data_IF_435315674692
#
_entry.id   IF_435315674692
#
_cell.length_a   1.000
_cell.length_b   1.000
_cell.length_c   1.000
_cell.angle_alpha   90.00
_cell.angle_beta   90.00
_cell.angle_gamma   90.00
#
_symmetry.space_group_name_H-M   'P 1'
#
loop_
_entity.id
_entity.type
_entity.pdbx_description
1 polymer ?
#
# COMPACT_ATOMS: atom_id res chain seq x y z
N UNK A 1 41.72 -4.42 24.85
CA UNK A 1 39.94 -4.04 23.99
C UNK A 1 38.89 -4.43 24.21
N UNK A 2 37.92 -4.18 25.38
CA UNK A 2 36.51 -5.40 25.09
C UNK A 2 36.30 -6.10 24.46
N UNK A 3 35.96 -7.26 24.00
CA UNK A 3 35.73 -7.70 22.84
C UNK A 3 34.39 -7.54 22.73
N UNK A 4 33.35 -6.67 21.64
CA UNK A 4 32.01 -6.43 21.81
C UNK A 4 32.12 -7.89 20.96
N UNK A 5 30.88 -8.44 20.77
CA UNK A 5 29.53 -9.36 20.35
C UNK A 5 29.86 -9.47 18.98
N UNK A 6 29.90 -8.28 18.07
CA UNK A 6 29.48 -7.51 17.22
C UNK A 6 30.39 -7.41 16.59
N UNK A 7 30.55 -7.14 15.30
CA UNK A 7 31.54 -6.17 14.26
C UNK A 7 31.01 -5.19 13.86
N UNK A 8 31.90 -4.19 13.29
CA UNK A 8 31.08 -2.73 12.61
C UNK A 8 30.53 -2.99 11.61
N UNK A 9 31.16 -4.07 10.86
CA UNK A 9 30.42 -4.38 9.35
C UNK A 9 29.43 -4.99 9.46
N UNK A 10 28.95 -5.66 10.27
CA UNK A 10 27.55 -6.45 10.44
C UNK A 10 26.61 -5.11 11.01
N UNK A 11 27.34 -4.10 12.25
CA UNK A 11 26.64 -3.17 12.93
C UNK A 11 26.18 -2.08 11.57
N UNK A 12 26.90 -1.90 10.50
CA UNK A 12 26.71 -1.19 9.50
C UNK A 12 25.93 -1.83 8.52
N UNK A 13 26.23 -3.17 8.24
CA UNK A 13 25.00 -3.97 7.05
C UNK A 13 23.70 -3.79 8.15
N UNK A 14 23.25 -3.93 9.00
CA UNK A 14 21.94 -3.86 9.33
C UNK A 14 21.67 -2.86 9.75
N UNK A 15 22.22 -1.79 9.93
CA UNK A 15 21.72 -0.07 9.57
C UNK A 15 21.39 0.32 8.36
N UNK A 16 22.39 0.03 7.41
CA UNK A 16 21.66 0.00 6.02
C UNK A 16 20.06 -0.86 5.53
N UNK A 17 20.07 -1.90 6.49
CA UNK A 17 18.65 -2.63 5.82
C UNK A 17 17.95 -1.71 6.99
N UNK A 18 17.96 -0.74 7.10
CA UNK A 18 17.16 0.25 8.20
C UNK A 18 16.43 -0.78 9.69
N UNK A 19 17.21 -1.52 10.12
CA UNK A 19 16.78 -1.81 11.11
C UNK A 19 17.09 -1.16 12.34
N UNK A 20 15.64 -0.60 13.23
CA UNK A 20 16.17 -0.27 14.41
C UNK A 20 16.99 -0.42 15.71
N UNK A 21 17.42 0.17 16.63
CA UNK A 21 18.34 -0.14 17.42
C UNK A 21 17.89 -1.53 18.66
N UNK A 22 16.53 -1.96 18.51
CA UNK A 22 15.79 -2.37 19.13
C UNK A 22 15.77 -3.83 18.10
N UNK A 23 15.82 -3.53 17.12
CA UNK A 23 15.76 -4.73 16.71
C UNK A 23 17.01 -5.48 16.17
N UNK A 24 17.82 -4.83 15.86
CA UNK A 24 19.46 -4.96 16.13
C UNK A 24 19.78 -5.27 17.03
N UNK A 25 19.46 -4.80 18.39
CA UNK A 25 20.23 -5.58 19.58
C UNK A 25 19.49 -7.35 19.62
N UNK A 26 18.03 -7.55 19.48
CA UNK A 26 17.61 -8.63 19.10
C UNK A 26 18.09 -9.38 18.46
N UNK A 27 18.59 -9.00 16.62
CA UNK A 27 19.36 -9.86 16.13
C UNK A 27 20.63 -9.99 16.34
N UNK A 28 21.40 -9.25 17.14
CA UNK A 28 22.89 -9.44 17.97
C UNK A 28 23.17 -9.78 18.48
N UNK A 29 21.59 -9.99 19.16
CA UNK A 29 21.72 -10.75 20.95
C UNK A 29 22.55 -10.11 22.19
N UNK A 30 22.49 -8.51 22.14
CA UNK A 30 22.69 -7.28 22.91
C UNK A 30 21.85 -7.03 23.29
N UNK A 31 22.51 -5.94 24.52
CA UNK A 31 20.89 -4.86 24.90
C UNK A 31 21.09 -4.03 23.77
N UNK A 32 20.10 -3.17 24.14
CA UNK A 32 19.78 -1.92 23.18
C UNK A 32 21.19 -0.55 23.44
N UNK A 33 21.00 -0.79 24.60
CA UNK A 33 22.05 0.68 25.15
C UNK A 33 23.15 -0.04 24.42
N UNK A 34 23.88 -1.12 24.42
CA UNK A 34 25.33 -1.72 23.60
C UNK A 34 25.16 -1.07 22.18
N UNK A 35 24.29 -1.62 21.27
CA UNK A 35 24.34 -0.83 20.17
C UNK A 35 24.40 0.46 20.14
N UNK A 36 23.44 1.35 21.02
CA UNK A 36 23.18 3.11 21.03
C UNK A 36 24.34 3.65 21.16
N UNK A 37 25.59 2.70 22.02
CA UNK A 37 26.88 3.09 22.71
C UNK A 37 27.63 3.35 21.19
N UNK A 38 27.71 2.10 20.69
CA UNK A 38 28.53 1.59 19.61
C UNK A 38 28.01 2.22 18.27
N UNK A 39 26.90 2.92 18.18
CA UNK A 39 26.66 3.36 17.11
C UNK A 39 27.01 5.18 16.99
N UNK A 40 26.99 5.39 18.38
CA UNK A 40 26.91 6.51 18.52
C UNK A 40 29.07 7.04 18.54
N UNK A 41 29.97 5.88 18.98
CA UNK A 41 31.25 5.80 18.91
C UNK A 41 31.73 5.94 17.64
N UNK A 42 30.93 4.98 16.14
CA UNK A 42 31.23 4.95 14.93
C UNK A 42 30.56 6.67 14.17
N UNK A 43 29.97 7.83 14.91
CA UNK A 43 28.71 8.50 14.54
C UNK A 43 27.91 8.45 13.26
N UNK A 44 27.47 6.98 13.61
CA UNK A 44 26.26 6.54 12.52
C UNK A 44 25.12 7.16 12.95
N UNK A 45 24.81 8.00 12.38
CA UNK A 45 23.31 8.36 13.31
C UNK A 45 22.45 7.32 12.09
N UNK A 46 21.66 6.35 13.18
CA UNK A 46 20.54 5.87 13.34
C UNK A 46 19.21 6.69 12.93
N UNK A 47 19.24 7.24 12.01
CA UNK A 47 18.15 7.63 11.92
C UNK A 47 16.66 6.91 12.65
N UNK A 48 15.43 7.62 13.83
CA UNK A 48 14.92 6.68 14.08
C UNK A 48 13.58 7.07 12.96
N UNK A 49 13.81 5.97 11.82
CA UNK A 49 13.39 5.83 10.84
C UNK A 49 11.51 5.71 10.61
N UNK A 50 10.94 6.67 11.30
CA UNK A 50 10.06 6.23 11.22
C UNK A 50 9.42 6.89 10.55
N UNK A 51 10.00 8.18 9.84
CA UNK A 51 9.24 8.91 8.60
C UNK A 51 9.51 7.75 7.31
N UNK A 52 10.29 7.05 6.93
CA UNK A 52 10.47 6.46 5.30
C UNK A 52 9.55 5.30 5.86
N UNK A 53 9.39 4.76 6.92
CA UNK A 53 8.34 3.67 7.14
C UNK A 53 7.21 3.79 6.98
N UNK A 54 6.69 5.04 7.68
CA UNK A 54 5.27 5.22 7.14
C UNK A 54 5.16 5.14 5.86
N UNK A 55 6.12 6.22 5.14
CA UNK A 55 6.09 6.23 3.39
C UNK A 55 5.70 5.07 2.73
N UNK A 56 6.79 3.92 3.34
CA UNK A 56 6.68 2.91 2.48
C UNK A 56 5.68 1.89 3.18
N UNK A 57 4.83 2.07 4.51
CA UNK A 57 3.82 1.33 4.59
C UNK A 57 3.01 1.87 4.02
N UNK A 58 2.76 2.80 3.80
CA UNK A 58 1.48 3.87 2.93
C UNK A 58 2.16 3.51 1.76
N UNK A 59 2.86 3.53 1.27
CA UNK A 59 3.15 2.97 -0.23
C UNK A 59 2.67 1.27 -0.66
N UNK A 60 3.57 0.38 0.30
CA UNK A 60 2.81 -0.72 0.60
C UNK A 60 0.82 -1.25 0.36
N UNK A 61 0.56 -0.54 1.18
CA UNK A 61 -0.83 -0.32 1.25
C UNK A 61 -1.22 0.40 0.34
N UNK A 62 -1.14 1.47 -0.10
CA UNK A 62 -1.59 1.93 -1.78
C UNK A 62 -1.35 1.08 -2.74
N UNK A 63 -0.14 0.14 -2.71
CA UNK A 63 0.00 -0.73 -3.83
C UNK A 63 -0.88 -2.26 -3.49
N UNK A 64 -1.46 -2.29 -3.13
CA UNK A 64 -2.14 -3.25 -2.22
C UNK A 64 -3.31 -3.14 -2.96
N UNK A 65 -3.82 -1.75 -2.57
CA UNK A 65 -4.83 -1.17 -2.64
C UNK A 65 -5.25 -1.40 -5.01
N UNK A 66 -3.75 -1.36 -5.25
CA UNK A 66 -4.19 -0.81 -6.46
C UNK A 66 -4.35 -2.42 -7.36
N UNK A 67 -3.27 -3.03 -6.84
CA UNK A 67 -3.59 -4.52 -7.42
C UNK A 67 -5.02 -5.05 -7.02
N UNK A 68 -5.62 -4.90 -6.45
CA UNK A 68 -7.11 -5.24 -5.78
C UNK A 68 -8.24 -4.42 -7.17
N UNK A 69 -7.57 -3.11 -6.97
CA UNK A 69 -8.55 -2.49 -8.12
C UNK A 69 -7.98 -2.68 -9.31
N UNK A 70 -7.02 -3.05 -9.78
CA UNK A 70 -7.14 -3.92 -10.78
C UNK A 70 -7.37 -5.07 -11.11
N UNK A 71 -7.53 -6.01 -10.26
CA UNK A 71 -8.20 -7.25 -10.24
C UNK A 71 -10.04 -7.18 -10.08
N UNK A 72 -10.38 -5.96 -9.70
CA UNK A 72 -12.02 -5.58 -10.16
C UNK A 72 -11.76 -5.31 -11.32
N UNK A 73 -11.10 -4.31 -11.66
CA UNK A 73 -10.97 -4.16 -13.12
C UNK A 73 -11.42 -5.20 -14.28
N UNK A 74 -10.63 -5.94 -14.37
CA UNK A 74 -10.28 -7.09 -15.00
C UNK A 74 -11.82 -7.86 -15.02
N UNK A 75 -12.14 -8.10 -13.91
CA UNK A 75 -13.21 -8.93 -13.90
C UNK A 75 -14.42 -8.20 -14.27
N UNK A 76 -14.94 -6.88 -13.93
CA UNK A 76 -15.84 -6.07 -14.73
C UNK A 76 -15.80 -6.06 -16.50
N UNK A 77 -14.42 -5.94 -16.64
CA UNK A 77 -14.27 -6.00 -18.00
C UNK A 77 -14.84 -7.36 -18.76
N UNK A 78 -14.52 -8.55 -18.55
CA UNK A 78 -14.59 -9.59 -18.70
C UNK A 78 -16.45 -9.71 -18.58
N UNK A 79 -16.71 -9.06 -17.68
CA UNK A 79 -18.45 -9.13 -17.28
C UNK A 79 -19.50 -8.77 -18.64
N UNK A 80 -18.22 -7.38 -19.03
CA UNK A 80 -18.62 -6.53 -20.21
C UNK A 80 -18.41 -7.23 -21.95
N UNK A 81 -17.26 -7.99 -21.79
CA UNK A 81 -17.45 -8.62 -23.00
C UNK A 81 -18.23 -9.71 -23.15
N UNK A 82 -18.64 -10.48 -21.81
CA UNK A 82 -19.21 -11.46 -22.47
C UNK A 82 -21.16 -10.97 -22.44
N UNK A 83 -21.44 -9.73 -21.50
CA UNK A 83 -22.88 -9.09 -22.51
C UNK A 83 -22.21 -8.32 -23.53
N UNK A 84 -21.73 -7.91 -24.03
CA UNK A 84 -21.32 -7.44 -25.17
C UNK A 84 -21.64 -8.39 -26.66
N UNK A 85 -20.93 -9.57 -26.30
CA UNK A 85 -20.83 -10.45 -27.00
C UNK A 85 -22.06 -10.97 -27.34
N UNK A 86 -23.06 -11.15 -26.01
CA UNK A 86 -24.93 -11.67 -26.08
C UNK A 86 -25.55 -10.66 -26.80
N UNK A 87 -25.41 -8.95 -26.90
CA UNK A 87 -26.00 -8.34 -27.53
C UNK A 87 -25.76 -8.32 -28.95
N UNK A 88 -24.75 -8.61 -29.57
CA UNK A 88 -24.58 -9.02 -30.76
C UNK A 88 -25.26 -9.99 -31.42
N UNK A 89 -25.57 -11.17 -30.89
CA UNK A 89 -26.29 -12.42 -30.95
C UNK A 89 -25.08 -13.34 -31.03
N UNK A 90 -24.29 -13.48 -30.14
CA UNK A 90 -23.63 -14.44 -30.02
C UNK A 90 -24.24 -15.70 -28.79
N UNK A 91 -24.91 -16.54 -29.11
CA UNK A 91 -25.83 -17.82 -28.29
C UNK A 91 -24.71 -18.65 -27.37
N UNK A 92 -23.26 -18.73 -27.57
CA UNK A 92 -22.68 -19.17 -26.94
C UNK A 92 -22.25 -18.15 -25.12
N UNK A 93 -22.26 -17.19 -25.59
CA UNK A 93 -22.65 -15.78 -24.47
C UNK A 93 -23.30 -16.32 -23.67
N UNK A 94 -24.78 -16.23 -24.21
CA UNK A 94 -25.96 -16.33 -23.78
C UNK A 94 -25.86 -17.88 -22.49
N UNK A 95 -25.51 -18.72 -23.09
CA UNK A 95 -25.42 -20.37 -22.23
C UNK A 95 -24.11 -20.29 -21.59
N UNK A 96 -23.27 -18.83 -21.39
CA UNK A 96 -22.23 -18.91 -20.50
C UNK A 96 -23.03 -17.69 -18.86
N UNK A 97 -23.92 -16.90 -19.57
CA UNK A 97 -24.80 -15.93 -18.60
C UNK A 97 -25.70 -16.48 -18.15
N UNK A 98 -26.15 -17.97 -18.61
CA UNK A 98 -27.59 -18.60 -18.31
C UNK A 98 -26.71 -19.66 -17.39
N UNK A 99 -25.74 -20.24 -17.66
CA UNK A 99 -25.16 -21.25 -16.13
C UNK A 99 -24.55 -20.74 -15.48
N UNK A 100 -24.47 -19.34 -15.65
CA UNK A 100 -24.34 -18.50 -14.02
C UNK A 100 -25.43 -18.40 -13.21
N UNK A 101 -27.12 -18.41 -13.76
CA UNK A 101 -28.19 -18.48 -12.95
C UNK A 101 -27.86 -19.96 -11.77
N UNK A 102 -28.00 -19.47 -10.47
CA UNK A 102 -28.25 -20.59 -9.81
C UNK A 102 -30.07 -20.62 -9.78
N UNK A 103 -30.28 -21.93 -9.55
CA UNK A 103 -31.45 -22.70 -9.67
C UNK A 103 -31.48 -23.17 -7.87
N UNK A 104 -31.91 -21.67 -7.00
CA UNK A 104 -32.11 -22.50 -5.40
C UNK A 104 -33.73 -22.79 -5.25
N UNK A 105 -33.53 -23.79 -4.45
CA UNK A 105 -34.53 -24.31 -3.60
C UNK A 105 -35.09 -23.48 -2.60
N UNK A 106 -36.48 -22.82 -2.67
CA UNK A 106 -36.96 -21.74 -1.81
C UNK A 106 -38.07 -22.41 -1.30
N UNK A 107 -37.91 -22.45 0.41
CA UNK A 107 -37.98 -23.61 2.03
C UNK A 107 -37.39 -23.90 2.35
N UNK A 108 -37.74 -24.12 3.99
CA UNK A 108 -37.30 -25.44 4.79
C UNK A 108 -38.86 -25.96 5.27
N UNK A 109 -38.34 -27.34 5.31
CA UNK A 109 -39.22 -28.34 5.64
C UNK A 109 -40.29 -28.95 4.64
N UNK A 110 -41.34 -29.64 4.50
CA UNK A 110 -42.69 -30.59 4.39
C UNK A 110 -42.87 -29.25 2.84
N UNK A 111 -43.09 -27.87 3.04
CA UNK A 111 -43.09 -27.50 1.72
C UNK A 111 -42.25 -26.70 1.03
N UNK A 112 -41.28 -28.22 0.56
CA UNK A 112 -39.93 -27.09 -0.27
C UNK A 112 -40.81 -27.14 -1.78
N UNK A 113 -41.81 -27.00 -2.28
CA UNK A 113 -42.71 -27.07 -3.19
C UNK A 113 -42.57 -25.54 -4.21
N UNK A 114 -41.51 -25.20 -4.57
CA UNK A 114 -41.18 -25.25 -6.28
C UNK A 114 -40.36 -24.31 -6.27
N UNK A 115 -39.22 -24.85 -7.60
CA UNK A 115 -37.57 -24.30 -7.71
C UNK A 115 -38.13 -22.95 -8.20
N UNK A 116 -37.88 -21.64 -7.31
CA UNK A 116 -37.82 -20.35 -7.81
C UNK A 116 -36.63 -20.11 -8.73
N UNK A 117 -36.51 -19.83 -10.25
CA UNK A 117 -35.72 -19.83 -11.03
C UNK A 117 -35.52 -18.59 -11.51
N UNK A 118 -34.32 -17.28 -10.55
CA UNK A 118 -33.77 -16.71 -10.45
C UNK A 118 -33.29 -16.59 -12.00
N UNK A 119 -33.96 -15.78 -12.71
CA UNK A 119 -33.30 -15.14 -13.87
C UNK A 119 -32.67 -14.26 -13.72
N UNK A 120 -31.57 -13.99 -14.41
CA UNK A 120 -30.59 -13.23 -14.64
C UNK A 120 -31.16 -11.62 -14.77
N UNK A 121 -31.05 -10.71 -14.15
CA UNK A 121 -31.68 -9.29 -14.94
C UNK A 121 -31.02 -8.83 -16.07
N UNK A 122 -31.73 -8.01 -16.58
CA UNK A 122 -31.91 -7.41 -17.78
C UNK A 122 -29.92 -7.11 -17.95
N UNK A 123 -29.33 -8.00 -19.16
CA UNK A 123 -27.89 -8.18 -19.66
C UNK A 123 -27.59 -6.67 -19.60
N UNK A 124 -28.28 -5.87 -20.50
CA UNK A 124 -28.30 -4.71 -20.54
C UNK A 124 -27.88 -3.64 -19.83
N UNK A 125 -28.68 -3.83 -18.44
CA UNK A 125 -28.83 -3.06 -17.41
C UNK A 125 -27.64 -3.62 -16.95
N UNK A 126 -27.44 -4.54 -16.58
CA UNK A 126 -25.37 -5.14 -16.39
C UNK A 126 -24.71 -4.55 -16.82
N UNK A 127 -24.48 -4.38 -17.95
CA UNK A 127 -23.99 -4.37 -18.87
C UNK A 127 -23.58 -2.30 -18.86
N UNK A 128 -24.70 -1.93 -18.40
CA UNK A 128 -24.35 -0.40 -18.42
C UNK A 128 -23.70 0.19 -17.03
N UNK A 129 -24.19 -0.85 -16.07
CA UNK A 129 -23.51 -0.90 -14.04
C UNK A 129 -21.73 -0.88 -14.52
N UNK A 130 -21.62 -1.99 -15.36
CA UNK A 130 -20.44 -2.00 -15.40
C UNK A 130 -19.64 -1.30 -16.10
N UNK A 131 -20.22 -0.81 -16.83
CA UNK A 131 -19.59 0.32 -17.56
C UNK A 131 -19.12 1.49 -16.53
N UNK A 132 -20.15 1.81 -15.81
CA UNK A 132 -20.35 2.88 -14.87
C UNK A 132 -19.10 2.61 -13.79
N UNK A 133 -19.06 1.34 -13.72
CA UNK A 133 -17.77 0.79 -12.50
C UNK A 133 -16.56 0.76 -13.01
N UNK A 134 -15.58 0.48 -14.02
CA UNK A 134 -15.15 0.53 -15.08
C UNK A 134 -14.76 2.03 -14.98
N UNK A 135 -15.31 3.04 -15.80
CA UNK A 135 -15.37 4.54 -15.47
C UNK A 135 -14.91 5.14 -14.04
N UNK A 136 -15.21 4.76 -13.20
CA UNK A 136 -15.29 4.99 -11.79
C UNK A 136 -13.98 4.78 -11.32
N UNK A 137 -13.90 2.87 -11.35
CA UNK A 137 -12.30 2.80 -11.52
C UNK A 137 -11.07 3.93 -12.08
N UNK A 138 -11.22 4.20 -13.53
CA UNK A 138 -10.15 4.68 -14.51
C UNK A 138 -10.66 5.83 -13.62
N UNK A 139 -11.46 7.02 -13.07
CA UNK A 139 -11.33 7.99 -12.21
C UNK A 139 -9.88 7.89 -11.04
N UNK A 140 -10.68 6.39 -9.90
CA UNK A 140 -9.87 6.88 -8.95
C UNK A 140 -8.40 5.95 -9.43
N UNK A 141 -8.43 6.06 -10.45
CA UNK A 141 -6.99 5.81 -10.98
C UNK A 141 -6.04 6.66 -11.63
N UNK A 142 -6.66 7.46 -12.30
CA UNK A 142 -6.32 9.18 -12.33
C UNK A 142 -5.52 9.58 -10.99
N UNK A 143 -6.64 9.80 -10.28
CA UNK A 143 -6.86 10.55 -8.96
C UNK A 143 -5.52 10.25 -7.85
N UNK A 144 -5.42 8.73 -7.99
CA UNK A 144 -3.85 8.15 -7.57
C UNK A 144 -2.74 8.55 -7.91
N UNK A 145 -2.88 8.71 -9.59
CA UNK A 145 -1.74 8.54 -10.27
C UNK A 145 -1.06 9.94 -10.07
N UNK A 146 -1.97 11.11 -9.64
CA UNK A 146 -1.92 12.41 -9.37
C UNK A 146 -1.32 12.52 -8.20
N UNK A 147 -1.88 11.91 -7.03
CA UNK A 147 -1.14 11.91 -6.15
C UNK A 147 -0.17 11.66 -5.44
N UNK A 148 0.16 10.63 -6.48
CA UNK A 148 1.65 9.98 -6.69
C UNK A 148 2.87 11.17 -7.33
N UNK A 149 2.16 11.94 -8.42
CA UNK A 149 3.06 12.95 -8.87
C UNK A 149 3.41 13.64 -8.31
N UNK A 150 2.23 14.63 -7.30
CA UNK A 150 2.79 14.79 -6.35
C UNK A 150 3.44 15.09 -5.51
N UNK A 151 3.42 13.87 -4.73
CA UNK A 151 4.13 13.53 -3.56
C UNK A 151 5.76 13.40 -4.13
N UNK A 152 5.68 12.74 -5.64
CA UNK A 152 7.05 12.86 -6.50
C UNK A 152 7.55 13.85 -6.10
N UNK A 153 6.78 14.90 -6.64
CA UNK A 153 7.12 17.05 -6.90
C UNK A 153 8.06 17.09 -5.39
N UNK A 154 6.72 16.80 -4.41
CA UNK A 154 7.24 17.57 -2.74
C UNK A 154 8.42 16.65 -2.59
N UNK A 155 8.56 15.38 -2.81
CA UNK A 155 9.79 14.56 -2.53
C UNK A 155 11.35 15.30 -3.17
N UNK A 156 11.37 16.16 -4.89
CA UNK A 156 12.63 16.42 -5.45
C UNK A 156 12.33 17.39 -4.28
N UNK A 157 11.54 18.63 -4.29
CA UNK A 157 11.92 20.12 -3.95
C UNK A 157 12.44 19.79 -2.38
N UNK A 158 11.73 18.69 -1.55
CA UNK A 158 12.45 18.74 -0.09
C UNK A 158 14.13 18.23 -0.53
N UNK A 159 14.23 17.55 -1.20
CA UNK A 159 15.74 17.23 -1.55
C UNK A 159 16.58 18.17 -2.35
N UNK A 160 16.13 19.28 -3.13
CA UNK A 160 16.63 20.09 -3.69
C UNK A 160 16.90 20.75 -2.14
N UNK A 161 16.02 21.65 -1.47
CA UNK A 161 16.41 22.39 -0.03
C UNK A 161 17.25 22.30 0.51
N UNK A 162 17.39 20.55 1.03
CA UNK A 162 18.00 20.16 2.08
C UNK A 162 19.32 20.22 1.47
N UNK A 163 19.59 19.97 0.13
CA UNK A 163 21.16 19.97 -0.52
C UNK A 163 21.42 21.55 -0.93
N UNK A 164 20.24 22.43 -0.96
CA UNK A 164 21.02 23.97 -1.03
C UNK A 164 21.00 24.45 0.65
N UNK A 165 20.42 24.04 1.41
CA UNK A 165 20.93 24.33 3.21
C UNK A 165 22.52 23.44 3.17
N UNK A 166 22.50 22.31 3.02
CA UNK A 166 23.99 21.37 3.06
C UNK A 166 25.07 22.17 2.64
N UNK A 167 25.07 22.84 1.33
CA UNK A 167 25.98 23.21 0.56
C UNK A 167 26.53 24.94 1.48
N UNK A 168 25.55 25.34 2.37
CA UNK A 168 26.00 26.62 3.13
C UNK A 168 26.66 26.06 4.70
N UNK A 169 25.60 25.06 4.82
CA UNK A 169 26.23 24.66 6.31
C UNK A 169 25.29 22.93 6.59
N UNK A 170 26.33 22.32 6.40
CA UNK A 170 25.54 20.89 6.99
C UNK A 170 25.21 20.65 8.24
N UNK A 171 25.53 21.55 9.28
CA UNK A 171 25.16 21.18 10.42
C UNK A 171 23.92 21.76 10.82
N UNK A 172 23.41 22.82 9.88
CA UNK A 172 22.06 23.46 9.60
C UNK A 172 21.72 22.70 9.54
N UNK A 173 21.67 22.24 8.30
CA UNK A 173 20.52 20.47 7.65
C UNK A 173 20.11 19.76 8.81
N UNK A 174 21.24 19.40 9.74
CA UNK A 174 21.06 18.07 10.61
C UNK A 174 20.36 18.54 11.38
N UNK A 175 20.44 20.06 12.03
CA UNK A 175 19.49 20.59 12.98
C UNK A 175 18.41 20.81 12.55
N UNK A 176 17.99 20.85 11.68
CA UNK A 176 16.34 21.00 10.78
C UNK A 176 15.98 19.64 10.75
N UNK A 177 16.82 18.96 10.52
CA UNK A 177 16.07 17.33 10.13
C UNK A 177 15.86 17.15 11.69
N UNK A 178 16.34 17.41 12.75
CA UNK A 178 16.42 16.80 13.87
C UNK A 178 15.16 17.13 14.55
N UNK A 179 14.68 19.10 14.43
CA UNK A 179 13.32 19.43 14.58
C UNK A 179 12.10 19.13 14.40
N UNK A 180 12.50 18.56 12.80
CA UNK A 180 11.11 18.19 11.97
C UNK A 180 10.62 16.76 12.42
N UNK A 181 12.09 15.99 12.77
CA UNK A 181 11.86 14.76 13.16
C UNK A 181 11.32 14.89 14.84
N UNK A 182 11.39 15.33 15.63
CA UNK A 182 10.84 16.04 16.81
C UNK A 182 9.83 16.44 17.11
N UNK A 183 9.14 17.57 16.37
CA UNK A 183 7.54 17.61 15.70
C UNK A 183 7.01 16.82 15.06
N UNK A 184 7.55 15.68 14.36
CA UNK A 184 6.76 14.71 13.36
C UNK A 184 6.17 13.88 15.04
N UNK A 185 7.08 12.98 15.51
CA UNK A 185 7.22 12.35 16.72
C UNK A 185 6.16 12.58 17.92
N UNK A 186 6.07 13.98 17.93
CA UNK A 186 5.09 14.58 19.14
C UNK A 186 3.66 14.52 18.35
N UNK A 187 3.07 15.06 17.05
CA UNK A 187 2.30 14.71 15.95
C UNK A 187 1.42 13.29 16.02
N UNK A 188 2.37 12.19 15.82
CA UNK A 188 1.65 11.13 15.80
C UNK A 188 1.56 10.70 16.73
N UNK A 189 2.18 11.07 18.42
CA UNK A 189 2.20 10.48 19.42
C UNK A 189 0.42 11.06 19.99
N UNK A 190 -0.03 12.24 19.42
CA UNK A 190 -0.91 12.39 19.77
C UNK A 190 -2.15 12.61 18.70
N UNK A 191 -1.94 11.65 17.63
CA UNK A 191 -2.76 11.22 16.48
C UNK A 191 -3.55 9.82 17.01
N UNK A 192 -2.90 9.13 18.20
CA UNK A 192 -3.31 7.68 18.53
C UNK A 192 -3.67 7.74 19.70
N UNK A 193 -4.69 8.75 20.20
CA UNK A 193 -5.82 8.99 21.15
C UNK A 193 -6.93 9.28 20.57
#
# INVERSE_FOLDING_TARGET
MPKFKFTDIELRELVKKGLTCAAMAKHLGVTRSAVSMRLARLRIAVSKDVTIRSAREIVDREINALDQLQKINRDANEILDLLMRWNRGDGEALQVLESQARRVRSGKGENAGELTEYKLRDPRELALKAMQEIRGQLKLQLEVFQALFDMQAVRQFQTEVLEAIESVSPETREEIIRRLTERNALRSALDLN
#
